data_IF_171049276065
#
_entry.id   IF_171049276065
#
_cell.length_a   1.000
_cell.length_b   1.000
_cell.length_c   1.000
_cell.angle_alpha   90.00
_cell.angle_beta   90.00
_cell.angle_gamma   90.00
#
_symmetry.space_group_name_H-M   'P 1'
#
loop_
_entity.id
_entity.type
_entity.pdbx_description
1 polymer ?
#
# COMPACT_ATOMS: atom_id res chain seq x y z
N UNK A 1 -49.24 30.01 -23.02
CA UNK A 1 -48.65 29.24 -23.86
C UNK A 1 -46.94 28.74 -22.94
N UNK A 2 -47.01 27.81 -21.99
CA UNK A 2 -45.86 26.41 -21.91
C UNK A 2 -44.74 27.53 -21.39
N UNK A 3 -44.41 27.10 -20.22
CA UNK A 3 -43.95 26.45 -19.35
C UNK A 3 -42.38 26.72 -19.47
N UNK A 4 -41.37 27.05 -18.51
CA UNK A 4 -40.80 26.08 -17.28
C UNK A 4 -39.55 25.78 -17.36
N UNK A 5 -39.06 25.49 -15.99
CA UNK A 5 -37.87 24.66 -15.96
C UNK A 5 -35.97 25.20 -15.89
N UNK A 6 -36.24 25.02 -14.60
CA UNK A 6 -35.33 24.70 -13.53
C UNK A 6 -33.44 24.77 -13.85
N UNK A 7 -33.06 25.56 -12.80
CA UNK A 7 -31.38 25.71 -12.16
C UNK A 7 -30.80 23.86 -13.02
N UNK A 8 -29.93 24.36 -13.51
CA UNK A 8 -28.71 23.18 -14.04
C UNK A 8 -27.71 23.88 -12.53
N UNK A 9 -27.65 23.90 -11.32
CA UNK A 9 -26.70 23.54 -10.57
C UNK A 9 -25.99 22.45 -11.07
N UNK A 10 -24.87 22.90 -11.69
CA UNK A 10 -23.14 21.24 -11.29
C UNK A 10 -23.25 21.18 -10.20
N UNK A 11 -24.03 19.94 -9.63
CA UNK A 11 -24.12 19.56 -8.82
C UNK A 11 -22.83 18.70 -9.57
N UNK A 12 -21.74 18.50 -9.40
CA UNK A 12 -20.46 17.54 -9.74
C UNK A 12 -20.72 17.06 -8.36
N UNK A 13 -21.52 15.48 -8.57
CA UNK A 13 -21.55 14.95 -7.37
C UNK A 13 -19.57 13.95 -8.10
N UNK A 14 -18.86 14.74 -6.81
CA UNK A 14 -17.67 14.06 -6.88
C UNK A 14 -18.31 12.83 -5.54
N UNK A 15 -18.18 12.01 -6.40
CA UNK A 15 -18.15 10.83 -5.88
C UNK A 15 -16.90 10.26 -5.39
N UNK A 16 -16.41 10.99 -4.30
CA UNK A 16 -15.55 10.66 -3.51
C UNK A 16 -15.43 8.84 -3.65
N UNK A 17 -14.66 8.66 -4.24
CA UNK A 17 -14.72 6.74 -3.87
C UNK A 17 -14.42 6.27 -2.77
N UNK A 18 -15.58 6.38 -1.73
CA UNK A 18 -15.38 5.88 -0.77
C UNK A 18 -14.29 4.48 -0.10
N UNK A 19 -13.43 4.47 0.48
CA UNK A 19 -12.83 2.92 0.90
C UNK A 19 -14.11 2.41 1.04
N UNK A 20 -13.92 0.90 0.61
CA UNK A 20 -14.41 -0.29 0.42
C UNK A 20 -14.77 -0.76 2.12
N UNK A 21 -15.83 -1.67 3.05
CA UNK A 21 -16.11 -1.88 3.74
C UNK A 21 -14.43 -2.60 4.66
N UNK A 22 -14.22 -2.33 5.82
CA UNK A 22 -13.47 -2.85 6.37
C UNK A 22 -11.21 -1.95 5.84
N UNK A 23 -11.77 -1.49 4.76
CA UNK A 23 -10.48 -0.43 4.15
C UNK A 23 -10.72 0.65 5.03
N UNK A 24 -9.03 1.19 5.19
CA UNK A 24 -8.93 2.46 6.15
C UNK A 24 -8.54 3.53 4.99
N UNK A 25 -9.25 4.84 4.93
CA UNK A 25 -8.81 6.02 4.05
C UNK A 25 -7.65 6.52 4.18
N UNK A 26 -6.93 6.83 3.42
CA UNK A 26 -6.00 7.77 3.67
C UNK A 26 -5.28 8.78 2.26
N UNK A 27 -5.71 9.80 2.23
CA UNK A 27 -5.22 10.66 1.17
C UNK A 27 -6.06 10.06 -0.38
N UNK A 28 -5.33 9.66 -1.32
CA UNK A 28 -5.67 9.12 -2.64
C UNK A 28 -5.90 7.73 -2.38
N UNK A 29 -5.63 7.23 -1.38
CA UNK A 29 -5.76 5.53 -1.60
C UNK A 29 -6.27 5.05 -0.18
N UNK A 30 -7.25 3.66 0.10
CA UNK A 30 -7.37 2.50 0.41
C UNK A 30 -6.61 1.84 1.41
N UNK A 31 -6.77 0.95 2.57
CA UNK A 31 -5.43 -0.03 3.13
C UNK A 31 -6.01 -0.71 3.74
N UNK A 32 -5.26 -2.59 3.46
CA UNK A 32 -6.37 -3.33 3.97
C UNK A 32 -5.38 -3.83 4.51
N UNK A 33 -5.06 -4.48 6.38
CA UNK A 33 -4.47 -5.39 6.52
C UNK A 33 -5.23 -6.92 6.29
N UNK A 34 -3.85 -7.68 6.21
CA UNK A 34 -4.16 -9.10 5.83
C UNK A 34 -3.52 -9.85 7.05
N UNK A 35 -4.11 -10.38 8.00
CA UNK A 35 -3.95 -11.08 8.82
C UNK A 35 -3.49 -12.82 8.26
N UNK A 36 -3.66 -13.28 7.64
CA UNK A 36 -3.03 -14.31 6.83
C UNK A 36 -1.76 -14.09 6.47
N UNK A 37 -0.74 -15.24 6.86
CA UNK A 37 0.90 -14.86 6.30
C UNK A 37 0.76 -15.61 5.25
N UNK A 38 2.04 -14.66 4.10
CA UNK A 38 2.20 -15.33 3.13
C UNK A 38 3.44 -15.05 2.79
N UNK A 39 4.58 -15.57 1.82
CA UNK A 39 5.63 -15.37 1.65
C UNK A 39 5.33 -13.29 0.39
N UNK A 40 6.34 -12.77 -0.17
CA UNK A 40 5.61 -11.72 -0.61
C UNK A 40 5.24 -11.77 -1.93
N UNK A 41 5.70 -12.26 -3.03
CA UNK A 41 5.24 -12.70 -4.05
C UNK A 41 3.67 -13.40 -4.20
N UNK A 42 3.14 -14.11 -2.99
CA UNK A 42 2.12 -14.22 -2.87
C UNK A 42 1.45 -13.21 -1.82
N UNK A 43 1.88 -12.53 -1.27
CA UNK A 43 0.81 -11.85 -0.60
C UNK A 43 0.71 -10.82 -1.92
N UNK A 44 1.84 -10.08 -3.17
CA UNK A 44 1.18 -8.99 -3.49
C UNK A 44 0.18 -9.85 -4.99
N UNK A 45 0.39 -10.98 -5.18
CA UNK A 45 -0.92 -12.00 -5.86
C UNK A 45 -1.93 -11.80 -4.99
N UNK A 46 -2.06 -11.51 -3.39
CA UNK A 46 -3.51 -11.98 -2.96
C UNK A 46 -3.89 -10.25 -3.36
N UNK A 47 -3.20 -9.21 -2.91
CA UNK A 47 -3.66 -7.71 -3.00
C UNK A 47 -3.71 -7.19 -4.47
N UNK A 48 -3.59 -8.01 -5.82
CA UNK A 48 -4.11 -8.18 -6.81
C UNK A 48 -4.97 -8.69 -7.18
N UNK A 49 -5.57 -9.70 -6.68
CA UNK A 49 -6.69 -10.69 -6.14
C UNK A 49 -8.33 -9.69 -6.18
N UNK A 50 -7.66 -8.56 -5.55
CA UNK A 50 -9.03 -7.35 -4.62
C UNK A 50 -8.59 -6.08 -5.56
N UNK A 51 -8.06 -6.01 -6.71
CA UNK A 51 -7.86 -5.01 -7.03
C UNK A 51 -6.78 -3.88 -6.82
N UNK A 52 -6.23 -4.45 -5.92
CA UNK A 52 -4.71 -3.56 -5.41
C UNK A 52 -3.56 -4.19 -5.29
N UNK A 53 -3.06 -3.93 -4.91
CA UNK A 53 -1.11 -3.87 -4.50
C UNK A 53 -0.60 -4.15 -2.95
N UNK A 54 0.50 -4.41 -2.86
CA UNK A 54 1.03 -4.33 -1.49
C UNK A 54 1.47 -2.41 -1.73
N UNK A 55 1.23 -2.19 -0.22
CA UNK A 55 1.07 -0.69 -0.17
C UNK A 55 2.67 -0.22 -0.42
N UNK A 56 2.87 1.46 -0.77
CA UNK A 56 3.91 1.75 -1.53
C UNK A 56 3.83 2.71 -0.51
N UNK A 57 5.17 3.22 0.14
CA UNK A 57 5.10 4.58 1.02
C UNK A 57 5.94 5.43 0.31
N UNK A 58 5.70 6.54 0.24
CA UNK A 58 6.22 7.02 -0.65
C UNK A 58 6.84 8.91 0.12
N UNK A 59 5.78 8.87 1.72
CA UNK A 59 5.66 10.05 2.35
C UNK A 59 5.86 9.82 3.74
N UNK A 60 6.39 10.48 4.09
CA UNK A 60 6.29 10.28 5.99
C UNK A 60 4.81 9.94 6.66
N UNK A 61 4.19 11.09 6.31
CA UNK A 61 2.77 11.27 6.36
C UNK A 61 2.05 9.79 6.38
N UNK A 62 2.72 8.88 5.35
CA UNK A 62 2.03 7.38 5.11
C UNK A 62 3.25 6.42 5.81
N UNK A 63 3.88 6.53 6.20
CA UNK A 63 4.72 5.91 6.84
C UNK A 63 3.82 6.24 8.40
N UNK A 64 3.82 6.89 9.02
CA UNK A 64 2.91 7.25 10.05
C UNK A 64 1.42 6.91 10.21
N UNK A 65 0.87 6.67 9.38
CA UNK A 65 -0.66 6.36 9.17
C UNK A 65 -0.54 4.70 9.09
N UNK A 66 0.92 3.90 8.33
CA UNK A 66 0.44 2.54 8.34
C UNK A 66 0.82 2.19 9.98
N UNK A 67 1.64 3.04 10.54
CA UNK A 67 2.34 3.00 11.93
C UNK A 67 0.91 2.89 13.06
N UNK A 68 0.41 3.72 12.54
CA UNK A 68 -1.22 4.00 13.44
C UNK A 68 -1.75 2.97 12.98
N UNK A 69 -2.15 2.34 11.98
CA UNK A 69 -2.91 1.12 11.58
C UNK A 69 -2.48 -0.24 12.34
N UNK A 70 -1.21 -0.15 12.47
CA UNK A 70 -0.48 -1.32 12.96
C UNK A 70 -0.33 -1.30 15.05
N UNK A 71 -0.62 0.06 14.99
CA UNK A 71 -0.30 -0.03 17.10
C UNK A 71 -0.94 -0.87 17.55
N UNK A 72 -1.66 -1.77 17.24
CA UNK A 72 -2.51 -2.63 17.83
C UNK A 72 -2.05 -4.22 17.83
N UNK A 73 -1.50 -4.14 16.33
CA UNK A 73 -1.65 -5.56 15.84
C UNK A 73 -0.13 -6.28 16.08
N UNK A 74 0.05 -7.40 15.55
CA UNK A 74 1.04 -8.59 15.78
C UNK A 74 2.00 -8.74 14.92
N UNK A 75 3.29 -9.10 15.08
CA UNK A 75 3.88 -9.38 13.57
C UNK A 75 4.87 -8.40 12.82
N UNK A 76 5.26 -8.63 11.40
CA UNK A 76 6.13 -7.91 10.82
C UNK A 76 5.09 -8.52 9.56
N UNK A 77 5.03 -7.15 8.62
CA UNK A 77 4.07 -6.94 7.73
C UNK A 77 4.97 -6.11 6.21
N UNK A 78 4.70 -7.43 5.03
CA UNK A 78 4.88 -7.07 3.72
C UNK A 78 4.53 -5.74 3.26
N UNK A 79 5.55 -4.61 2.99
CA UNK A 79 4.86 -3.46 1.77
C UNK A 79 5.61 -3.81 0.51
N UNK A 80 5.32 -2.76 -0.48
CA UNK A 80 5.88 -2.95 -1.81
C UNK A 80 6.51 -2.68 -2.58
N UNK A 81 7.91 -2.99 -2.05
CA UNK A 81 8.92 -2.72 -3.06
C UNK A 81 10.06 -4.29 -2.45
N UNK A 82 10.75 -4.19 -3.59
CA UNK A 82 11.98 -5.09 -4.02
C UNK A 82 13.13 -4.60 -4.68
N UNK A 83 14.46 -4.95 -4.32
CA UNK A 83 15.53 -4.94 -5.37
C UNK A 83 15.81 -5.97 -5.82
N UNK A 84 14.94 -7.41 -5.75
CA UNK A 84 15.51 -8.90 -6.20
C UNK A 84 16.04 -8.96 -7.94
N UNK A 85 16.16 -7.55 -8.51
CA UNK A 85 15.99 -7.66 -9.97
C UNK A 85 18.04 -6.98 -9.80
N UNK A 86 18.14 -6.26 -9.07
CA UNK A 86 19.58 -5.36 -9.10
C UNK A 86 19.71 -4.99 -7.71
N UNK A 87 20.62 -5.52 -6.62
CA UNK A 87 21.00 -5.49 -5.01
C UNK A 87 20.94 -3.61 -4.89
N UNK A 88 20.39 -3.47 -4.02
CA UNK A 88 20.57 -1.88 -3.95
C UNK A 88 19.31 -0.83 -4.56
N UNK A 89 18.64 -1.55 -5.28
CA UNK A 89 17.87 -0.88 -6.20
C UNK A 89 16.55 -0.78 -6.64
N UNK A 90 16.18 -0.54 -5.24
CA UNK A 90 14.40 -0.77 -4.72
C UNK A 90 13.67 -0.47 -5.87
N UNK A 91 12.42 -0.60 -5.97
CA UNK A 91 11.62 -0.72 -6.36
C UNK A 91 10.11 -0.47 -5.84
N UNK A 92 9.13 0.08 -6.23
CA UNK A 92 7.77 -0.32 -5.97
C UNK A 92 7.23 -0.92 -6.95
N UNK A 93 6.39 -1.90 -6.41
CA UNK A 93 5.77 -2.96 -7.22
C UNK A 93 4.53 -2.26 -8.73
N UNK A 94 4.23 -0.96 -8.26
CA UNK A 94 3.46 -0.10 -9.29
C UNK A 94 4.72 0.20 -10.25
N UNK A 95 5.72 0.12 -10.29
CA UNK A 95 6.81 0.76 -11.27
C UNK A 95 7.48 2.02 -10.65
N UNK A 96 6.44 3.13 -9.59
CA UNK A 96 6.70 4.25 -9.10
C UNK A 96 8.12 4.31 -8.46
N UNK A 97 8.60 5.61 -8.37
CA UNK A 97 10.01 5.76 -8.06
C UNK A 97 10.19 5.55 -6.71
N UNK A 98 11.35 4.84 -6.28
CA UNK A 98 11.66 4.77 -4.79
C UNK A 98 12.75 5.73 -4.16
N UNK A 99 12.09 7.02 -3.61
CA UNK A 99 12.96 8.29 -3.00
C UNK A 99 12.78 8.42 -1.99
N UNK A 100 11.97 7.78 -0.96
CA UNK A 100 11.37 8.30 0.22
C UNK A 100 12.02 6.81 1.30
N UNK A 101 12.83 6.93 2.58
CA UNK A 101 13.09 5.87 2.75
C UNK A 101 12.86 6.35 4.28
N UNK A 102 12.66 5.15 5.06
CA UNK A 102 12.30 4.59 6.79
C UNK A 102 12.84 3.71 7.11
N UNK A 103 13.82 3.59 6.70
CA UNK A 103 15.18 2.38 7.17
C UNK A 103 15.10 1.86 8.34
N UNK A 104 14.68 0.82 9.46
CA UNK A 104 15.69 0.92 10.36
C UNK A 104 17.23 1.42 10.42
N UNK A 105 17.30 1.12 11.53
CA UNK A 105 18.83 1.28 12.01
C UNK A 105 19.90 0.49 11.67
N UNK A 106 20.86 0.75 10.21
CA UNK A 106 21.36 -0.03 9.20
C UNK A 106 20.95 -1.36 8.52
N UNK A 107 19.98 -0.68 8.04
CA UNK A 107 18.61 -1.19 6.78
C UNK A 107 18.96 -0.45 5.58
N UNK A 108 19.08 -1.23 4.63
CA UNK A 108 18.90 -2.72 4.36
C UNK A 108 20.25 -3.31 4.51
N UNK A 109 20.14 -4.24 5.10
CA UNK A 109 21.43 -4.67 5.75
C UNK A 109 22.01 -6.37 4.57
N UNK A 110 20.82 -6.61 3.86
CA UNK A 110 20.84 -7.32 2.76
C UNK A 110 21.60 -9.02 3.39
N UNK A 111 20.79 -9.50 5.01
CA UNK A 111 21.55 -10.74 5.61
C UNK A 111 20.73 -12.05 4.84
N UNK A 112 21.99 -12.41 3.75
CA UNK A 112 21.39 -13.99 3.31
C UNK A 112 20.54 -13.35 2.17
N UNK A 113 20.83 -12.66 1.35
CA UNK A 113 20.33 -12.36 0.07
C UNK A 113 18.18 -11.76 0.40
N UNK A 114 18.42 -10.85 1.29
CA UNK A 114 16.98 -10.01 1.69
C UNK A 114 16.80 -9.14 0.40
N UNK A 115 15.88 -9.56 -0.10
CA UNK A 115 15.18 -8.62 -1.42
C UNK A 115 13.94 -8.25 -1.22
N UNK A 116 12.74 -8.04 -0.37
CA UNK A 116 11.82 -8.10 0.18
C UNK A 116 11.83 -7.07 1.57
N UNK A 117 10.36 -5.54 1.12
CA UNK A 117 10.81 -4.94 1.91
C UNK A 117 9.33 -5.06 3.36
N UNK A 118 9.64 -5.28 4.53
CA UNK A 118 8.95 -4.84 5.42
C UNK A 118 8.03 -4.13 6.64
N UNK A 119 7.98 -3.76 6.96
CA UNK A 119 7.49 -3.01 8.23
C UNK A 119 7.72 -3.88 9.23
N UNK A 120 8.45 -3.60 9.87
CA UNK A 120 9.52 -4.63 10.96
C UNK A 120 9.26 -4.50 12.67
N UNK A 121 7.98 -5.12 12.96
CA UNK A 121 7.47 -4.96 14.10
C UNK A 121 8.53 -4.64 15.91
N UNK A 122 9.93 -5.10 15.76
CA UNK A 122 10.60 -5.23 16.50
C UNK A 122 11.61 -3.58 16.52
N UNK A 123 11.81 -2.74 15.36
CA UNK A 123 12.42 -1.48 14.96
C UNK A 123 11.30 -0.30 15.08
N UNK A 124 9.67 -0.48 15.58
CA UNK A 124 8.60 0.45 15.71
C UNK A 124 8.05 0.56 14.54
N UNK A 125 7.95 -0.46 13.58
CA UNK A 125 7.97 -0.53 12.04
C UNK A 125 8.76 0.05 11.39
N UNK A 126 9.73 0.96 11.37
CA UNK A 126 10.15 1.18 10.70
C UNK A 126 10.80 -0.19 9.32
N UNK A 127 11.49 0.31 8.36
CA UNK A 127 11.87 -0.68 7.59
C UNK A 127 12.78 -1.49 7.71
N UNK A 128 12.99 -2.75 7.38
CA UNK A 128 13.82 -3.70 7.04
C UNK A 128 13.39 -4.49 6.02
N UNK A 129 14.58 -4.92 5.43
CA UNK A 129 14.98 -6.24 3.98
C UNK A 129 14.38 -7.39 4.38
N UNK A 130 13.93 -8.49 4.00
CA UNK A 130 14.26 -9.39 4.30
C UNK A 130 13.66 -10.93 3.54
N UNK A 131 13.88 -11.89 3.36
CA UNK A 131 14.04 -12.75 2.73
C UNK A 131 12.52 -13.04 1.70
N UNK A 132 12.38 -12.83 0.59
CA UNK A 132 11.09 -12.86 -0.15
C UNK A 132 10.19 -13.96 0.59
N UNK A 133 10.99 -15.44 0.85
CA UNK A 133 10.04 -16.49 0.97
C UNK A 133 9.79 -16.77 2.08
N UNK A 134 9.94 -15.76 3.57
CA UNK A 134 9.55 -15.83 4.84
C UNK A 134 7.78 -15.42 4.88
N UNK A 135 7.22 -16.07 5.49
CA UNK A 135 5.83 -15.65 6.06
C UNK A 135 5.21 -14.90 6.63
N UNK A 136 4.80 -13.30 6.23
CA UNK A 136 4.34 -12.31 6.95
C UNK A 136 2.69 -12.19 6.78
N UNK A 137 2.44 -11.49 7.51
CA UNK A 137 1.44 -10.49 7.34
C UNK A 137 1.55 -9.17 6.06
N UNK A 138 0.62 -8.69 5.85
CA UNK A 138 0.90 -7.73 4.73
C UNK A 138 -0.39 -6.80 4.64
N UNK A 139 -0.05 -5.82 4.16
CA UNK A 139 -0.67 -4.57 3.98
C UNK A 139 -1.19 -4.07 2.54
N UNK A 140 -2.41 -4.31 1.57
CA UNK A 140 -2.84 -3.96 0.51
C UNK A 140 -3.44 -2.58 0.31
N UNK A 141 -2.92 -1.79 -0.51
CA UNK A 141 -3.38 -0.81 -1.13
C UNK A 141 -3.53 -0.42 -2.06
N UNK A 142 -5.12 0.21 -2.36
CA UNK A 142 -5.67 0.26 -3.44
C UNK A 142 -6.15 2.29 -3.89
N UNK A 143 -5.32 2.71 -4.81
CA UNK A 143 -5.31 4.08 -5.28
C UNK A 143 -6.67 4.69 -5.65
N UNK A 144 -7.54 5.41 -5.64
CA UNK A 144 -8.65 5.78 -6.29
C UNK A 144 -8.58 5.82 -7.89
N UNK A 145 -7.24 6.13 -8.55
CA UNK A 145 -7.18 5.89 -10.55
C UNK A 145 -7.21 4.54 -10.90
N UNK A 146 -7.66 4.12 -10.37
CA UNK A 146 -7.90 2.12 -10.46
C UNK A 146 -9.28 2.97 -11.39
N UNK A 147 -9.28 2.85 -12.71
CA UNK A 147 -10.43 3.95 -13.73
C UNK A 147 -11.61 2.82 -14.06
N UNK A 148 -12.75 3.34 -13.30
CA UNK A 148 -13.76 3.45 -12.88
C UNK A 148 -14.00 3.26 -14.37
N UNK A 149 -14.63 2.25 -15.38
CA UNK A 149 -15.11 2.45 -16.96
C UNK A 149 -15.84 3.64 -17.10
N UNK A 150 -14.88 4.83 -17.47
CA UNK A 150 -15.81 5.97 -17.92
C UNK A 150 -16.68 4.97 -19.14
N UNK A 151 -17.92 5.28 -18.76
CA UNK A 151 -19.10 4.86 -19.39
C UNK A 151 -19.50 6.36 -20.39
N UNK A 152 -18.95 6.49 -21.78
CA UNK A 152 -18.92 7.16 -22.42
C UNK A 152 -20.20 6.86 -23.33
#
# INVERSE_FOLDING_TARGET
>A
MTVGFILLSVIIAFSHALCPNGWRHFQDSCFLTKQETLNWNDAQHACQGINARLAEVQTQEKVEFLRNMLSKEDGDWWIGAKDDVTEGQWRWASGELFDYTDWAPNEPNNDHDQDCLQMFKTDQYHWDDDRCDVAKHFICEKGFNSTLPVIG
#
